data_IF_339512115937
#
_entry.id   IF_339512115937
#
_cell.length_a   1.000
_cell.length_b   1.000
_cell.length_c   1.000
_cell.angle_alpha   90.00
_cell.angle_beta   90.00
_cell.angle_gamma   90.00
#
_symmetry.space_group_name_H-M   'P 1'
#
loop_
_entity.id
_entity.type
_entity.pdbx_description
1 polymer ?
#
# COMPACT_ATOMS: atom_id res chain seq x y z
N UNK A 1 -13.94 -9.76 4.49
CA UNK A 1 -12.90 -9.18 4.42
C UNK A 1 -12.77 -7.84 3.25
N UNK A 2 -12.46 -6.89 3.84
CA UNK A 2 -12.51 -5.83 2.41
C UNK A 2 -11.17 -4.91 3.00
N UNK A 3 -10.46 -5.04 1.76
CA UNK A 3 -9.29 -4.63 1.57
C UNK A 3 -8.66 -3.71 0.65
N UNK A 4 -7.88 -2.24 1.47
CA UNK A 4 -7.61 -1.27 0.70
C UNK A 4 -5.86 -1.35 0.61
N UNK A 5 -5.57 -1.45 -0.73
CA UNK A 5 -4.05 -1.55 -0.97
C UNK A 5 -3.75 0.02 -1.07
N UNK A 6 -2.72 0.29 -0.66
CA UNK A 6 -2.37 1.59 -0.15
C UNK A 6 -0.70 1.54 -0.92
N UNK A 7 -0.14 1.81 -2.35
CA UNK A 7 0.90 1.92 -2.72
C UNK A 7 1.21 3.56 -3.55
N UNK A 8 2.75 3.65 -3.96
CA UNK A 8 3.44 4.33 -4.92
C UNK A 8 3.63 3.59 -6.16
N UNK A 9 3.45 2.22 -5.90
CA UNK A 9 3.96 1.59 -6.94
C UNK A 9 2.99 0.12 -7.54
N UNK A 10 1.90 1.07 -8.76
CA UNK A 10 1.19 0.56 -9.14
C UNK A 10 0.98 0.51 -10.92
N UNK A 11 0.24 -0.22 -11.48
CA UNK A 11 0.26 0.11 -13.20
C UNK A 11 -0.25 1.06 -13.22
N UNK A 12 -0.27 1.78 -14.88
CA UNK A 12 0.37 1.20 -15.53
C UNK A 12 1.58 1.53 -15.29
N UNK A 13 2.31 2.24 -14.58
CA UNK A 13 3.96 2.13 -14.33
C UNK A 13 4.38 1.21 -14.35
N UNK A 14 5.72 0.80 -15.09
CA UNK A 14 6.15 -0.23 -15.63
C UNK A 14 7.11 -0.86 -14.51
N UNK A 15 7.47 -1.98 -13.85
CA UNK A 15 8.62 -2.69 -12.78
C UNK A 15 7.93 -3.86 -11.81
N UNK A 16 8.96 -4.11 -11.20
CA UNK A 16 8.83 -5.43 -10.40
C UNK A 16 7.74 -5.60 -9.68
N UNK A 17 7.80 -4.42 -8.54
CA UNK A 17 6.93 -3.76 -7.48
C UNK A 17 5.70 -3.80 -8.32
N UNK A 18 5.28 -3.23 -9.26
CA UNK A 18 3.98 -3.18 -9.77
C UNK A 18 3.65 -4.15 -10.92
N UNK A 19 3.97 -5.11 -11.47
CA UNK A 19 3.50 -6.22 -11.82
C UNK A 19 3.30 -7.08 -9.84
N UNK A 20 4.40 -6.98 -9.71
CA UNK A 20 3.46 -7.89 -8.28
C UNK A 20 2.33 -7.49 -7.72
N UNK A 21 2.40 -6.38 -7.29
CA UNK A 21 1.11 -5.75 -6.75
C UNK A 21 -0.24 -5.94 -7.53
N UNK A 22 -0.04 -5.51 -9.42
CA UNK A 22 -0.98 -5.93 -10.27
C UNK A 22 -1.68 -7.48 -9.94
N UNK A 23 -0.32 -8.88 -9.90
CA UNK A 23 -1.07 -9.78 -10.08
C UNK A 23 -1.30 -10.24 -8.43
N UNK A 24 -0.80 -10.02 -7.53
CA UNK A 24 -1.36 -10.42 -6.03
C UNK A 24 -3.21 -9.69 -5.82
N UNK A 25 -3.15 -8.26 -6.72
CA UNK A 25 -4.44 -8.09 -5.94
C UNK A 25 -5.45 -8.75 -7.07
N UNK A 26 -4.85 -8.99 -8.40
CA UNK A 26 -5.95 -9.99 -9.30
C UNK A 26 -6.28 -11.36 -8.24
N UNK A 27 -5.56 -11.72 -7.43
CA UNK A 27 -5.83 -13.06 -6.91
C UNK A 27 -6.43 -12.83 -5.90
N UNK A 28 -6.19 -11.95 -5.15
CA UNK A 28 -7.46 -10.94 -4.21
C UNK A 28 -8.74 -11.24 -4.39
N UNK A 29 -8.88 -10.24 -6.04
CA UNK A 29 -10.39 -9.88 -6.66
C UNK A 29 -10.70 -11.35 -6.32
N UNK A 30 -10.03 -12.30 -6.97
CA UNK A 30 -10.87 -13.89 -7.57
C UNK A 30 -10.95 -14.40 -6.38
N UNK A 31 -10.51 -14.56 -5.36
CA UNK A 31 -11.14 -14.99 -4.17
C UNK A 31 -12.21 -13.90 -3.33
N UNK A 32 -11.87 -12.76 -2.75
CA UNK A 32 -12.66 -12.07 -2.10
C UNK A 32 -13.93 -11.22 -2.97
N UNK A 33 -13.97 -11.21 -3.98
CA UNK A 33 -14.78 -10.31 -4.81
C UNK A 33 -14.13 -9.04 -5.50
N UNK A 34 -14.73 -8.24 -6.56
CA UNK A 34 -14.18 -7.08 -7.14
C UNK A 34 -14.30 -5.97 -6.39
N UNK A 35 -15.83 -6.26 -5.49
CA UNK A 35 -16.71 -4.81 -4.57
C UNK A 35 -15.60 -5.16 -3.18
N UNK A 36 -14.67 -6.01 -2.79
CA UNK A 36 -13.73 -5.93 -1.99
C UNK A 36 -12.50 -5.74 -1.52
N UNK A 37 -12.40 -5.31 -3.02
CA UNK A 37 -10.97 -4.59 -3.07
C UNK A 37 -10.65 -3.11 -4.00
N UNK A 38 -10.06 -2.31 -3.08
CA UNK A 38 -10.33 -0.66 -3.96
C UNK A 38 -8.34 -0.85 -3.71
N UNK A 39 -8.11 0.39 -4.57
CA UNK A 39 -6.57 0.42 -4.53
C UNK A 39 -6.51 1.88 -4.26
N UNK A 40 -5.19 2.23 -3.73
CA UNK A 40 -5.24 3.59 -3.69
C UNK A 40 -4.02 4.07 -3.91
N UNK A 41 -3.34 4.35 -5.15
CA UNK A 41 -2.16 4.82 -5.40
C UNK A 41 -2.31 5.99 -6.40
N UNK A 42 -0.41 6.43 -5.71
CA UNK A 42 0.04 7.65 -7.06
C UNK A 42 -0.52 7.85 -8.30
N UNK A 43 0.30 8.55 -9.09
CA UNK A 43 -0.56 8.61 -10.54
C UNK A 43 0.91 9.31 -11.29
N UNK A 44 1.40 8.32 -11.93
CA UNK A 44 2.75 8.91 -12.92
C UNK A 44 2.40 9.54 -13.75
N UNK A 45 1.15 9.19 -14.92
CA UNK A 45 0.94 9.78 -15.99
C UNK A 45 -0.81 9.44 -15.73
N UNK A 46 -1.51 11.00 -15.77
CA UNK A 46 -2.97 10.98 -15.70
C UNK A 46 -4.03 10.63 -16.55
N UNK A 47 -3.58 10.47 -17.79
CA UNK A 47 -4.23 9.60 -18.86
C UNK A 47 -3.91 8.11 -19.17
N UNK A 48 -2.65 7.69 -18.91
CA UNK A 48 -2.36 6.34 -18.42
C UNK A 48 -3.20 5.70 -17.94
N UNK A 49 -3.40 6.01 -17.04
CA UNK A 49 -3.18 5.92 -15.72
C UNK A 49 -5.32 5.74 -15.31
N UNK A 50 -5.70 6.76 -16.12
CA UNK A 50 -7.23 6.53 -16.35
C UNK A 50 -7.76 5.60 -17.14
N UNK A 51 -6.92 5.41 -18.59
CA UNK A 51 -6.84 4.33 -19.07
C UNK A 51 -7.23 2.66 -18.84
N UNK A 52 -6.20 3.03 -17.56
CA UNK A 52 -6.03 1.79 -16.92
C UNK A 52 -7.48 1.54 -16.16
N UNK A 53 -7.26 1.78 -15.21
CA UNK A 53 -8.15 2.02 -14.19
C UNK A 53 -9.37 1.89 -14.97
N UNK A 54 -9.32 2.43 -15.86
CA UNK A 54 -11.18 1.89 -16.64
C UNK A 54 -11.06 -0.21 -16.75
N UNK A 55 -10.19 -0.57 -17.60
CA UNK A 55 -10.13 -1.53 -18.07
C UNK A 55 -10.28 -2.77 -16.49
N UNK A 56 -10.19 -2.13 -14.85
CA UNK A 56 -9.79 -2.84 -14.18
C UNK A 56 -11.50 -3.48 -13.52
N UNK A 57 -11.35 -4.60 -13.21
CA UNK A 57 -13.06 -4.72 -12.32
C UNK A 57 -13.29 -4.61 -11.05
N UNK A 58 -12.25 -3.65 -10.36
CA UNK A 58 -12.22 -3.59 -9.08
C UNK A 58 -11.84 -1.98 -8.93
N UNK A 59 -12.07 -1.28 -8.05
CA UNK A 59 -12.28 0.36 -7.74
C UNK A 59 -10.55 0.78 -7.49
N UNK A 60 -10.09 1.86 -8.45
CA UNK A 60 -8.96 2.42 -8.23
C UNK A 60 -9.12 4.03 -7.79
N UNK A 61 -8.38 4.22 -7.06
CA UNK A 61 -8.81 5.40 -6.26
C UNK A 61 -7.15 6.43 -6.44
N UNK A 62 -6.98 7.44 -7.49
CA UNK A 62 -5.62 7.58 -7.53
C UNK A 62 -5.05 9.04 -6.61
N UNK A 63 -3.99 9.11 -6.05
CA UNK A 63 -3.61 10.20 -5.23
C UNK A 63 -3.00 11.12 -6.64
N UNK A 64 -3.59 12.75 -6.82
CA UNK A 64 -3.21 13.35 -8.41
C UNK A 64 -1.74 13.58 -8.11
N UNK A 65 -0.69 13.33 -7.18
CA UNK A 65 0.66 13.41 -7.73
C UNK A 65 1.44 11.70 -7.73
N UNK A 66 2.12 12.33 -8.24
CA UNK A 66 3.56 11.44 -8.82
C UNK A 66 4.07 10.35 -7.61
N UNK A 67 4.17 11.35 -6.44
CA UNK A 67 4.55 10.58 -5.30
C UNK A 67 3.59 10.77 -4.45
N UNK A 68 2.97 9.42 -3.28
CA UNK A 68 2.32 9.54 -2.02
C UNK A 68 3.19 9.67 -1.03
N UNK A 69 3.34 10.65 0.04
CA UNK A 69 4.05 10.48 1.27
C UNK A 69 3.33 10.69 2.43
N UNK A 70 3.87 10.22 3.86
CA UNK A 70 2.66 10.04 4.64
C UNK A 70 2.15 11.25 5.33
N UNK A 71 1.51 12.57 4.78
CA UNK A 71 1.61 13.43 5.22
C UNK A 71 -0.05 13.48 5.42
N UNK A 72 -0.57 14.17 6.31
CA UNK A 72 -1.82 14.66 6.78
C UNK A 72 -2.56 14.54 5.92
N UNK A 73 -2.57 15.21 4.77
CA UNK A 73 -3.24 15.02 3.67
C UNK A 73 -3.40 13.88 3.41
N UNK A 74 -2.45 13.13 3.23
CA UNK A 74 -2.95 11.66 2.41
C UNK A 74 -3.72 10.97 3.57
N UNK A 75 -2.94 10.87 5.31
CA UNK A 75 -3.50 10.35 6.23
C UNK A 75 -4.89 10.29 6.06
N UNK A 76 -5.31 11.81 5.75
CA UNK A 76 -6.99 11.91 5.89
C UNK A 76 -7.47 11.49 4.57
N UNK A 77 -6.96 11.10 3.66
CA UNK A 77 -7.36 10.50 2.30
C UNK A 77 -7.62 9.42 2.78
N UNK A 78 -6.55 8.74 2.70
CA UNK A 78 -6.71 7.11 3.34
C UNK A 78 -7.93 7.13 4.72
N UNK A 79 -7.58 7.34 5.40
CA UNK A 79 -8.48 7.15 6.41
C UNK A 79 -10.40 7.54 6.06
N UNK A 80 -10.61 8.19 5.58
CA UNK A 80 -11.70 8.52 4.57
C UNK A 80 -12.13 7.93 3.95
N UNK A 81 -11.68 7.12 2.74
CA UNK A 81 -11.50 5.72 1.99
C UNK A 81 -11.72 4.64 3.03
N UNK A 82 -11.54 4.23 3.93
CA UNK A 82 -11.32 3.31 5.08
C UNK A 82 -12.84 3.11 5.42
N UNK A 83 -13.30 4.56 5.88
CA UNK A 83 -14.22 4.73 6.63
C UNK A 83 -15.62 4.35 5.67
N UNK A 84 -15.46 5.35 3.89
CA UNK A 84 -16.23 5.55 3.23
C UNK A 84 -16.70 3.74 2.45
N UNK A 85 -15.64 3.04 2.37
CA UNK A 85 -15.90 1.41 2.11
C UNK A 85 -16.05 0.63 2.93
N UNK A 86 -15.97 0.90 4.31
CA UNK A 86 -16.18 -0.20 5.52
C UNK A 86 -15.00 -1.10 5.15
N UNK A 87 -13.18 -0.08 5.05
CA UNK A 87 -12.36 -1.46 4.90
C UNK A 87 -12.00 -1.94 6.26
N UNK A 88 -11.79 -3.14 6.06
CA UNK A 88 -11.47 -3.87 7.25
C UNK A 88 -9.58 -4.43 7.47
N UNK A 89 -9.13 -4.39 6.06
CA UNK A 89 -7.74 -5.00 6.05
C UNK A 89 -7.01 -3.51 5.09
N UNK A 90 -6.17 -2.80 5.70
CA UNK A 90 -5.11 -2.63 4.49
C UNK A 90 -3.78 -2.56 4.18
N UNK A 91 -3.42 -2.80 3.47
CA UNK A 91 -2.23 -3.58 3.05
C UNK A 91 -1.20 -2.41 2.05
N UNK A 92 -0.43 -2.14 2.76
CA UNK A 92 0.70 -1.04 2.13
C UNK A 92 1.80 -2.01 1.00
N UNK A 93 1.66 -1.89 -0.18
CA UNK A 93 2.26 -2.49 -0.91
C UNK A 93 3.79 -2.44 -1.11
N UNK A 94 4.40 -1.67 -0.33
CA UNK A 94 5.83 -1.72 -0.10
C UNK A 94 5.89 -0.45 1.15
N UNK A 95 6.50 -1.33 2.14
CA UNK A 95 6.64 -1.17 3.75
C UNK A 95 7.00 -0.09 3.55
N UNK A 96 8.28 0.89 3.37
CA UNK A 96 8.82 2.06 3.34
C UNK A 96 8.03 3.05 1.95
N UNK A 97 7.91 4.47 2.15
CA UNK A 97 7.48 5.32 4.15
C UNK A 97 6.26 4.94 4.16
N UNK A 98 5.21 4.15 3.19
CA UNK A 98 3.41 4.23 3.78
C UNK A 98 3.08 3.50 4.80
N UNK A 99 4.16 2.29 5.33
CA UNK A 99 3.31 1.64 6.27
C UNK A 99 3.25 2.46 7.39
N UNK A 100 4.47 3.49 7.79
CA UNK A 100 4.12 3.93 8.96
C UNK A 100 2.77 4.93 9.28
N UNK A 101 1.69 4.72 7.99
CA UNK A 101 0.35 5.51 8.71
C UNK A 101 -0.58 4.19 8.77
N UNK A 102 0.04 2.88 9.12
CA UNK A 102 -0.84 2.09 10.23
C UNK A 102 -1.48 1.96 11.12
N UNK A 103 -0.86 2.92 12.26
CA UNK A 103 -1.52 3.23 13.00
C UNK A 103 -2.60 4.12 12.87
N UNK A 104 -2.60 4.94 11.74
CA UNK A 104 -4.12 5.87 11.51
C UNK A 104 -5.19 5.00 10.63
N UNK A 105 -4.20 4.34 10.04
CA UNK A 105 -5.69 3.35 9.64
C UNK A 105 -6.28 2.39 10.31
N UNK A 106 -5.53 1.88 11.32
CA UNK A 106 -6.12 1.59 12.72
C UNK A 106 -7.35 2.19 13.44
N UNK A 107 -6.76 3.40 13.26
CA UNK A 107 -7.94 4.46 13.98
C UNK A 107 -9.02 4.78 13.53
N UNK A 108 -9.08 4.83 12.18
CA UNK A 108 -10.07 4.80 10.83
C UNK A 108 -11.17 3.49 10.83
N UNK A 109 -10.76 2.92 11.50
CA UNK A 109 -11.25 1.18 11.71
C UNK A 109 -10.89 0.24 11.04
N UNK A 110 -9.67 0.22 10.55
CA UNK A 110 -9.39 -0.81 10.22
C UNK A 110 -8.55 -1.64 10.91
N UNK A 111 -9.07 -3.01 11.18
CA UNK A 111 -8.50 -4.31 12.37
C UNK A 111 -7.58 -4.86 11.86
N UNK A 112 -7.13 -4.95 10.63
CA UNK A 112 -5.59 -5.62 10.01
C UNK A 112 -4.83 -4.64 9.52
N UNK A 113 -3.72 -4.79 9.49
CA UNK A 113 -2.72 -3.77 8.95
C UNK A 113 -1.57 -4.71 8.33
N UNK A 114 -1.06 -4.81 7.24
CA UNK A 114 -0.09 -5.76 6.48
C UNK A 114 0.66 -4.96 5.70
N UNK A 115 1.77 -5.34 5.87
CA UNK A 115 3.04 -4.34 5.21
C UNK A 115 4.11 -5.27 4.25
N UNK A 116 4.10 -4.90 3.13
CA UNK A 116 5.45 -5.96 1.94
C UNK A 116 6.57 -4.86 1.63
N UNK A 117 7.73 -5.89 2.13
CA UNK A 117 8.48 -5.36 2.18
C UNK A 117 9.57 -6.14 0.60
N UNK A 118 10.34 -5.28 0.25
CA UNK A 118 11.03 -5.58 -1.24
C UNK A 118 11.98 -5.72 -1.28
N UNK A 119 12.69 -5.83 -0.27
CA UNK A 119 14.50 -5.45 0.06
C UNK A 119 15.15 -4.07 0.01
N UNK A 120 14.34 -3.35 -0.68
CA UNK A 120 14.92 -1.94 -0.38
C UNK A 120 14.89 -1.30 0.54
N UNK A 121 14.56 -1.62 1.60
CA UNK A 121 14.25 -1.07 2.86
C UNK A 121 15.26 -1.34 3.98
N UNK A 122 16.22 -2.33 2.97
CA UNK A 122 17.17 -2.75 4.17
C UNK A 122 18.07 -1.47 3.81
N UNK A 123 18.34 -0.51 2.67
CA UNK A 123 19.40 0.44 2.04
C UNK A 123 18.69 1.59 3.67
N UNK A 124 17.49 1.51 4.17
CA UNK A 124 16.97 2.49 4.72
C UNK A 124 17.16 2.22 6.08
N UNK A 125 17.52 0.88 6.48
CA UNK A 125 17.89 0.55 8.12
C UNK A 125 19.28 1.08 8.28
N UNK A 126 19.85 1.53 7.68
CA UNK A 126 21.65 1.71 7.42
C UNK A 126 21.57 3.27 7.36
N UNK A 127 20.33 4.20 6.81
CA UNK A 127 20.72 5.29 7.76
C UNK A 127 19.63 6.10 8.94
N UNK A 128 20.69 6.86 9.52
CA UNK A 128 20.08 7.38 10.63
C UNK A 128 18.60 8.17 10.67
N UNK A 129 17.88 8.07 11.68
CA UNK A 129 16.34 8.81 11.39
C UNK A 129 15.23 7.41 10.97
N UNK A 130 16.38 6.60 9.62
CA UNK A 130 15.33 5.98 9.03
C UNK A 130 14.60 4.40 9.43
N UNK A 131 15.39 4.60 10.53
CA UNK A 131 15.34 3.72 11.77
C UNK A 131 14.12 3.63 12.38
N UNK A 132 13.91 4.79 12.74
CA UNK A 132 12.65 4.92 13.57
C UNK A 132 11.50 4.82 12.66
N UNK A 133 11.55 5.58 11.50
CA UNK A 133 10.13 4.81 10.73
C UNK A 133 9.71 3.19 10.69
N UNK A 134 10.79 2.49 10.08
CA UNK A 134 11.03 1.31 10.17
C UNK A 134 10.56 0.57 11.30
N UNK A 135 10.99 1.07 12.53
CA UNK A 135 9.98 0.63 13.49
C UNK A 135 8.59 1.30 13.72
N UNK A 136 8.43 2.18 13.62
CA UNK A 136 6.92 2.97 13.87
C UNK A 136 5.96 1.59 12.41
N UNK A 137 6.77 1.38 11.26
CA UNK A 137 6.18 0.18 10.62
C UNK A 137 5.79 -1.06 11.20
N UNK A 138 7.14 -1.79 11.88
CA UNK A 138 6.74 -3.16 12.91
C UNK A 138 5.81 -2.28 13.85
N UNK A 139 5.57 -1.78 14.70
CA UNK A 139 4.76 -1.20 15.55
C UNK A 139 3.26 -1.37 14.91
N UNK A 140 2.81 -0.55 13.52
CA UNK A 140 1.91 -0.45 13.04
C UNK A 140 1.36 -0.80 12.65
N UNK A 141 1.54 -2.33 11.83
CA UNK A 141 1.81 -3.40 11.04
C UNK A 141 1.45 -4.72 11.96
N UNK A 142 0.20 -5.05 11.39
CA UNK A 142 -0.21 -6.58 12.25
C UNK A 142 0.85 -7.76 11.23
N UNK A 143 0.94 -7.49 10.76
CA UNK A 143 1.42 -8.67 9.93
C UNK A 143 2.80 -8.03 9.01
N UNK A 144 4.16 -8.08 8.45
CA UNK A 144 4.93 -7.94 7.66
C UNK A 144 5.45 -8.82 6.66
N UNK A 145 5.22 -8.78 5.49
CA UNK A 145 5.89 -9.88 4.86
C UNK A 145 7.19 -9.24 3.93
N UNK A 146 7.98 -10.56 3.71
CA UNK A 146 9.41 -10.57 3.30
C UNK A 146 9.30 -11.43 1.64
N UNK A 147 9.72 -10.95 0.92
CA UNK A 147 9.70 -11.34 -0.60
C UNK A 147 11.16 -12.55 -0.96
N UNK A 148 12.11 -12.29 0.47
CA UNK A 148 13.33 -12.91 0.10
C UNK A 148 14.00 -12.78 1.39
N UNK A 149 14.83 -14.39 1.89
CA UNK A 149 15.87 -14.26 3.43
C UNK A 149 16.39 -13.34 3.75
N UNK A 150 17.41 -12.66 2.72
CA UNK A 150 18.12 -11.65 2.84
C UNK A 150 16.94 -10.72 2.96
N UNK A 151 16.16 -9.91 3.23
CA UNK A 151 15.48 -9.29 3.44
C UNK A 151 15.25 -9.14 5.09
N UNK A 152 14.37 -10.66 5.36
CA UNK A 152 14.49 -10.44 6.77
C UNK A 152 15.16 -10.78 7.79
N UNK A 153 16.63 -11.27 7.29
CA UNK A 153 17.57 -11.40 8.12
C UNK A 153 18.22 -9.63 8.52
N UNK A 154 18.04 -8.78 7.77
CA UNK A 154 18.54 -7.61 7.48
C UNK A 154 17.57 -6.46 8.19
N UNK A 155 16.21 -7.01 8.54
CA UNK A 155 15.13 -6.21 8.80
C UNK A 155 15.06 -6.75 10.57
#
# INVERSE_FOLDING_TARGET
>A
MTVLLVTNDFPPAVGGIQSYLRDFVGEVVARLGTDKVVVFASTQDVDEARQWDQAQPYRVIRWPHKVMLPTRRTIREMQRLIREHRIDTVWFGAAAPLAVMGKAAKEAGATKVVATTHGHEVGWSMVPGARQSLRAVGNGADIVTYISRYTLRRM
#
